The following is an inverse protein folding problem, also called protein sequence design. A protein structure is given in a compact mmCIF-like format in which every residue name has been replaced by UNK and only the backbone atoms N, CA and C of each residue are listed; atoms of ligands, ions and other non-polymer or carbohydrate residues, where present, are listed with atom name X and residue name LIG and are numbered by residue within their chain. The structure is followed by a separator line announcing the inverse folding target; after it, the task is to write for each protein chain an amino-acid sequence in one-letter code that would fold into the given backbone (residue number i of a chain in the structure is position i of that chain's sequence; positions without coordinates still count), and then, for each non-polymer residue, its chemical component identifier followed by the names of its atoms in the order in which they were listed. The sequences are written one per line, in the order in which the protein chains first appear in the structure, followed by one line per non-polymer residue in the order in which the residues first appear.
data_IF_385185091127
#
_entry.id   IF_385185091127
#
_cell.length_a   1.000
_cell.length_b   1.000
_cell.length_c   1.000
_cell.angle_alpha   90.00
_cell.angle_beta   90.00
_cell.angle_gamma   90.00
#
_symmetry.space_group_name_H-M   'P 1'
#
loop_
_entity.id
_entity.type
_entity.pdbx_description
1 polymer ?
#
# COMPACT_ATOMS: atom_id res chain seq x y z
N UNK A 1 6.00 -21.73 -18.53
CA UNK A 1 6.23 -20.73 -19.31
C UNK A 1 7.03 -19.81 -18.01
N UNK A 2 8.07 -19.92 -18.45
CA UNK A 2 9.43 -19.49 -17.05
C UNK A 2 9.19 -17.97 -17.27
N UNK A 3 8.70 -17.16 -16.25
CA UNK A 3 8.49 -15.46 -16.45
C UNK A 3 9.95 -15.25 -16.21
N UNK A 4 10.70 -14.47 -17.42
CA UNK A 4 11.74 -14.06 -16.97
C UNK A 4 12.30 -13.19 -15.93
N UNK A 5 13.46 -13.55 -15.11
CA UNK A 5 13.86 -13.02 -13.94
C UNK A 5 13.68 -11.45 -14.26
N UNK A 6 12.95 -10.96 -13.41
CA UNK A 6 12.75 -9.50 -13.46
C UNK A 6 13.50 -8.26 -13.32
N UNK A 7 14.43 -7.45 -14.27
CA UNK A 7 15.35 -6.85 -13.82
C UNK A 7 15.00 -6.01 -12.72
N UNK A 8 16.20 -5.55 -11.04
CA UNK A 8 16.03 -5.48 -10.18
C UNK A 8 15.65 -4.18 -10.39
N UNK A 9 16.52 -3.32 -11.03
CA UNK A 9 16.21 -2.08 -11.37
C UNK A 9 14.71 -1.69 -12.07
N UNK A 10 14.53 -2.38 -13.38
CA UNK A 10 13.02 -1.91 -13.34
C UNK A 10 11.97 -2.69 -12.52
N UNK A 11 11.99 -3.21 -11.84
CA UNK A 11 11.31 -3.78 -10.80
C UNK A 11 11.16 -3.04 -9.67
N UNK A 12 12.44 -2.86 -9.07
CA UNK A 12 12.46 -1.76 -7.95
C UNK A 12 11.53 -0.30 -8.34
N UNK A 13 12.17 0.41 -9.80
CA UNK A 13 11.93 1.77 -10.51
C UNK A 13 10.02 1.19 -10.47
N UNK A 14 9.39 0.23 -11.24
CA UNK A 14 7.97 0.12 -11.67
C UNK A 14 7.30 0.02 -9.87
N UNK A 15 7.85 -0.02 -8.93
CA UNK A 15 7.34 -0.50 -8.00
C UNK A 15 6.95 0.85 -7.59
N UNK A 16 8.44 1.22 -7.53
CA UNK A 16 8.09 2.77 -6.84
C UNK A 16 7.53 3.82 -7.54
N UNK A 17 7.00 3.65 -8.89
CA UNK A 17 6.42 4.34 -9.75
C UNK A 17 4.67 3.92 -9.23
N UNK A 18 4.53 2.50 -9.49
CA UNK A 18 2.93 2.27 -9.27
C UNK A 18 2.91 2.65 -7.56
N UNK A 19 3.70 2.43 -6.50
CA UNK A 19 2.57 2.99 -5.37
C UNK A 19 2.57 4.39 -5.15
N UNK A 20 3.27 4.96 -6.36
CA UNK A 20 2.98 6.79 -6.07
C UNK A 20 3.61 7.47 -4.70
N UNK A 21 4.74 6.33 -3.80
CA UNK A 21 5.29 6.95 -3.05
C UNK A 21 6.30 8.22 -3.01
N UNK A 22 6.32 8.84 -2.17
CA UNK A 22 7.42 9.89 -2.24
C UNK A 22 9.28 9.02 -2.28
N UNK A 23 9.70 9.22 -3.18
CA UNK A 23 11.36 8.49 -3.07
C UNK A 23 12.29 9.61 -2.70
N UNK A 24 13.38 9.05 -2.44
CA UNK A 24 14.52 10.49 -2.25
C UNK A 24 15.59 9.80 -3.38
N UNK A 25 16.37 10.85 -3.88
CA UNK A 25 17.27 10.25 -4.87
C UNK A 25 18.71 11.12 -4.34
N UNK A 26 19.42 10.47 -4.30
CA UNK A 26 20.86 10.94 -4.25
C UNK A 26 22.01 11.34 -5.04
N UNK A 27 22.62 12.33 -5.73
CA UNK A 27 23.14 12.66 -6.67
C UNK A 27 24.59 12.38 -6.31
N UNK A 28 25.63 12.24 -6.95
CA UNK A 28 26.42 11.67 -7.14
C UNK A 28 27.12 13.18 -6.24
N UNK A 29 27.13 14.13 -6.84
CA UNK A 29 27.19 15.91 -6.44
C UNK A 29 26.96 15.88 -5.09
N UNK A 30 26.18 14.81 -4.35
CA UNK A 30 25.81 14.83 -2.55
C UNK A 30 24.29 15.77 -2.44
N UNK A 31 24.15 16.42 -3.62
CA UNK A 31 22.45 16.84 -3.99
C UNK A 31 21.33 15.96 -3.38
N UNK A 32 20.54 16.17 -2.46
CA UNK A 32 19.51 15.36 -2.38
C UNK A 32 17.92 15.74 -3.25
N UNK A 33 17.70 14.81 -3.74
CA UNK A 33 15.91 15.12 -4.70
C UNK A 33 15.28 14.26 -4.04
N UNK A 34 13.57 14.70 -4.05
CA UNK A 34 13.08 14.04 -2.99
C UNK A 34 11.10 14.58 -3.53
N UNK A 35 10.61 13.20 -4.44
CA UNK A 35 9.43 13.68 -4.94
C UNK A 35 9.37 12.19 -5.90
N UNK A 36 7.79 12.01 -6.44
CA UNK A 36 7.63 10.89 -7.22
C UNK A 36 8.04 10.72 -8.55
N UNK A 37 8.49 9.24 -8.61
CA UNK A 37 8.76 8.32 -10.23
C UNK A 37 7.67 8.92 -11.08
N UNK A 38 7.20 9.53 -11.72
CA UNK A 38 6.48 9.88 -13.12
C UNK A 38 6.47 8.51 -14.24
N UNK A 39 7.71 8.61 -14.74
CA UNK A 39 8.38 7.49 -15.70
C UNK A 39 10.14 8.00 -15.42
N UNK A 40 10.38 6.72 -16.38
CA UNK A 40 11.28 6.26 -16.36
C UNK A 40 12.10 5.36 -17.64
N UNK A 41 13.04 5.29 -18.36
CA UNK A 41 13.82 4.39 -19.10
C UNK A 41 15.13 4.08 -18.74
N UNK A 42 15.95 4.02 -20.23
CA UNK A 42 17.11 2.98 -20.02
C UNK A 42 17.99 4.07 -19.13
N UNK A 43 17.60 5.25 -19.52
CA UNK A 43 18.31 6.22 -19.19
C UNK A 43 18.37 7.32 -18.15
N UNK A 44 17.24 7.47 -18.14
CA UNK A 44 16.50 8.53 -17.51
C UNK A 44 15.56 8.25 -16.54
N UNK A 45 15.15 9.05 -15.70
CA UNK A 45 14.06 8.67 -14.85
C UNK A 45 13.39 10.29 -14.57
N UNK A 46 11.94 10.95 -14.51
CA UNK A 46 11.13 11.45 -14.67
C UNK A 46 10.95 11.55 -13.03
N UNK A 47 11.38 12.82 -12.37
CA UNK A 47 10.90 12.71 -11.00
C UNK A 47 10.03 13.99 -10.93
N UNK A 48 8.62 13.71 -10.65
CA UNK A 48 7.90 15.09 -10.18
C UNK A 48 7.95 15.43 -8.61
N UNK A 49 7.53 16.56 -8.95
CA UNK A 49 7.65 17.44 -6.99
C UNK A 49 7.15 19.02 -7.78
N UNK A 50 5.70 19.01 -6.72
CA UNK A 50 5.15 20.30 -6.71
C UNK A 50 5.17 20.43 -8.09
N UNK A 51 3.93 19.77 -8.41
CA UNK A 51 3.52 19.90 -10.36
C UNK A 51 4.96 20.15 -11.17
N UNK A 52 5.98 20.31 -10.73
CA UNK A 52 7.00 20.46 -11.62
C UNK A 52 7.83 19.22 -12.00
N UNK A 53 8.52 18.62 -13.22
CA UNK A 53 8.56 17.49 -13.49
C UNK A 53 10.28 17.74 -14.54
N UNK A 54 11.10 17.06 -13.66
CA UNK A 54 12.46 16.87 -13.64
C UNK A 54 13.13 15.80 -14.44
N UNK A 55 13.41 15.88 -15.17
CA UNK A 55 14.66 14.76 -16.15
C UNK A 55 15.93 14.74 -15.46
N UNK A 56 16.13 13.45 -14.96
CA UNK A 56 17.31 13.01 -14.11
C UNK A 56 17.87 11.59 -14.67
N UNK A 57 19.35 12.10 -15.18
CA UNK A 57 19.89 11.19 -15.88
C UNK A 57 20.12 9.92 -14.71
N UNK A 58 20.94 8.70 -14.86
CA UNK A 58 21.24 7.74 -14.18
C UNK A 58 22.44 7.92 -13.65
N UNK A 59 23.27 8.31 -14.72
CA UNK A 59 24.88 8.42 -14.35
C UNK A 59 25.02 9.76 -13.56
N UNK A 60 24.10 10.71 -12.97
CA UNK A 60 24.29 10.99 -12.19
C UNK A 60 23.64 10.79 -10.75
N UNK A 61 23.24 9.44 -10.64
CA UNK A 61 22.50 9.39 -9.51
C UNK A 61 23.33 8.21 -8.38
N UNK A 62 23.54 8.61 -7.43
CA UNK A 62 24.62 7.82 -6.11
C UNK A 62 23.30 6.48 -5.82
N UNK A 63 22.50 7.14 -5.33
CA UNK A 63 21.18 6.19 -4.95
C UNK A 63 19.67 6.46 -5.21
N UNK A 64 18.74 5.71 -5.17
CA UNK A 64 17.41 5.89 -5.02
C UNK A 64 17.24 5.03 -3.88
N UNK A 65 16.22 5.61 -2.81
CA UNK A 65 15.66 5.10 -1.54
C UNK A 65 13.56 5.17 -1.71
N UNK A 66 13.10 3.87 -1.37
CA UNK A 66 11.62 4.55 -1.31
C UNK A 66 11.65 3.99 0.16
N UNK A 67 10.42 4.90 0.67
CA UNK A 67 9.95 4.35 2.09
C UNK A 67 9.03 3.53 1.94
N UNK A 68 9.40 2.42 2.50
CA UNK A 68 8.44 1.01 2.60
C UNK A 68 7.72 0.84 3.96
N UNK A 69 6.30 1.59 3.80
CA UNK A 69 5.27 1.63 5.07
C UNK A 69 5.44 -0.11 4.87
N UNK A 70 6.33 -0.98 5.69
CA UNK A 70 5.24 -1.91 5.75
C UNK A 70 4.45 -2.17 6.92
N UNK A 71 3.24 -3.05 6.11
CA UNK A 71 2.45 -3.43 6.49
C UNK A 71 2.74 -4.61 7.12
N UNK A 72 2.96 -3.77 8.77
CA UNK A 72 3.06 -5.26 9.66
C UNK A 72 2.01 -5.84 9.40
N UNK A 73 1.52 -7.23 9.31
CA UNK A 73 1.22 -8.35 9.32
C UNK A 73 0.42 -8.55 10.65
N UNK A 74 -0.59 -7.36 10.73
CA UNK A 74 -1.60 -7.84 12.31
C UNK A 74 -1.54 -9.46 12.05
N UNK A 75 -1.12 -9.73 13.46
CA UNK A 75 -0.64 -10.98 13.75
C UNK A 75 -2.63 -11.08 13.72
N UNK A 76 -3.26 -12.58 12.73
CA UNK A 76 -4.26 -13.12 12.73
C UNK A 76 -4.57 -13.46 14.24
N UNK A 77 -5.67 -12.90 15.20
CA UNK A 77 -5.82 -13.68 15.98
C UNK A 77 -6.30 -15.20 16.32
N UNK A 78 -5.57 -16.15 16.77
CA UNK A 78 -6.17 -17.20 16.89
C UNK A 78 -7.31 -17.56 17.55
N UNK A 79 -8.78 -17.84 17.14
CA UNK A 79 -9.30 -18.89 18.11
C UNK A 79 -10.15 -17.49 19.17
N UNK A 80 -11.09 -17.07 18.69
CA UNK A 80 -12.40 -16.68 19.69
C UNK A 80 -12.70 -17.84 19.90
N UNK A 81 -13.50 -18.90 20.97
CA UNK A 81 -14.26 -19.30 21.41
C UNK A 81 -15.38 -18.91 21.26
N UNK A 82 -16.50 -19.25 20.27
CA UNK A 82 -18.07 -18.55 20.33
C UNK A 82 -18.02 -19.32 21.22
N UNK A 83 -19.07 -18.65 22.81
CA UNK A 83 -19.73 -19.04 23.85
C UNK A 83 -21.16 -18.98 22.95
N UNK A 84 -21.65 -20.58 22.78
CA UNK A 84 -23.30 -20.84 22.27
C UNK A 84 -24.28 -20.69 23.34
N UNK A 85 -24.47 -19.56 22.98
CA UNK A 85 -26.03 -19.44 23.75
C UNK A 85 -27.14 -20.13 23.30
N UNK A 86 -27.83 -20.51 25.03
CA UNK A 86 -28.91 -21.42 24.36
C UNK A 86 -29.98 -21.18 23.85
N UNK A 87 -30.99 -22.04 22.93
CA UNK A 87 -31.99 -21.76 22.37
C UNK A 87 -33.02 -21.11 22.88
N UNK A 88 -33.63 -20.31 22.59
CA UNK A 88 -34.91 -19.72 23.37
C UNK A 88 -35.96 -20.56 23.26
N UNK A 89 -36.26 -21.01 24.81
CA UNK A 89 -38.14 -21.60 24.84
C UNK A 89 -38.76 -20.79 24.61
N UNK A 90 -39.74 -21.36 23.67
CA UNK A 90 -41.35 -21.14 23.14
C UNK A 90 -42.04 -21.49 23.68
N UNK A 91 -43.35 -21.43 24.96
CA UNK A 91 -44.41 -21.69 25.24
C UNK A 91 -45.20 -20.16 25.68
N UNK A 92 -46.40 -21.06 24.48
CA UNK A 92 -47.46 -19.96 24.33
C UNK A 92 -48.38 -19.94 25.98
N UNK A 93 -48.88 -19.14 25.97
CA UNK A 93 -50.08 -19.49 26.32
C UNK A 93 -50.88 -18.24 26.89
N UNK A 94 -52.39 -18.12 25.91
CA UNK A 94 -53.34 -17.22 26.41
C UNK A 94 -53.45 -15.43 26.47
N UNK A 95 -54.49 -15.02 25.62
CA UNK A 95 -55.97 -14.42 25.89
C UNK A 95 -55.84 -13.39 26.85
N UNK A 96 -56.23 -12.27 27.11
CA UNK A 96 -57.84 -11.81 25.78
C UNK A 96 -57.85 -9.93 26.51
N UNK A 97 -58.72 -9.39 25.64
CA UNK A 97 -59.44 -8.18 25.89
C UNK A 97 -59.20 -6.94 25.46
N UNK A 98 -59.97 -6.12 24.47
CA UNK A 98 -59.91 -4.94 24.90
C UNK A 98 -60.75 -4.20 25.60
N UNK A 99 -60.63 -2.53 25.92
CA UNK A 99 -60.25 -1.80 25.02
C UNK A 99 -59.83 -0.23 25.99
N UNK A 100 -58.94 0.64 24.66
CA UNK A 100 -59.84 2.30 24.62
C UNK A 100 -60.14 2.76 25.50
N UNK A 101 -59.90 3.95 26.24
CA UNK A 101 -61.02 5.07 26.42
C UNK A 101 -59.33 5.70 26.34
#
# INVERSE_FOLDING_TARGET
MDKPAQNIQDGFLNNARKEKGVITIYLLSGVKLSGRIKSFDKYSLVLETNNQEQLIFKHAISTVVTQKTHHAHAPHPPGGVQPQAPAPAQTAAANSESPEA
#
